data_IF_687613640557
#
_entry.id   IF_687613640557
#
_cell.length_a   1.000
_cell.length_b   1.000
_cell.length_c   1.000
_cell.angle_alpha   90.00
_cell.angle_beta   90.00
_cell.angle_gamma   90.00
#
_symmetry.space_group_name_H-M   'P 1'
#
loop_
_entity.id
_entity.type
_entity.pdbx_description
1 polymer ?
#
# COMPACT_ATOMS: atom_id res chain seq x y z
N UNK A 1 -12.92 -5.36 -2.45
CA UNK A 1 -12.42 -6.60 -2.31
C UNK A 1 -11.20 -6.57 -1.82
N UNK A 2 -10.98 -7.94 -0.50
CA UNK A 2 -10.00 -7.78 0.40
C UNK A 2 -8.75 -8.72 -0.78
N UNK A 3 -7.77 -8.49 -0.99
CA UNK A 3 -6.68 -9.09 -1.67
C UNK A 3 -5.35 -9.97 -0.10
N UNK A 4 -5.91 -10.48 0.23
CA UNK A 4 -4.74 -11.22 0.82
C UNK A 4 -3.54 -11.41 -0.32
N UNK A 5 -2.43 -10.66 -0.12
CA UNK A 5 -0.97 -10.43 -0.65
C UNK A 5 -0.23 -11.54 0.49
N UNK A 6 -1.06 -12.69 0.71
CA UNK A 6 0.03 -13.63 1.66
C UNK A 6 0.34 -15.06 0.05
N UNK A 7 1.11 -15.86 0.67
CA UNK A 7 2.11 -16.29 0.15
C UNK A 7 1.60 -17.31 -1.43
N UNK A 8 0.15 -17.19 -1.13
CA UNK A 8 -1.09 -18.18 -2.23
C UNK A 8 -1.19 -16.58 -3.17
N UNK A 9 -0.80 -15.27 -2.94
CA UNK A 9 -1.43 -14.64 -3.74
C UNK A 9 -0.77 -14.53 -4.99
N UNK A 10 0.30 -14.92 -5.51
CA UNK A 10 1.40 -14.96 -6.39
C UNK A 10 0.36 -15.36 -7.90
N UNK A 11 -0.93 -16.91 -7.80
CA UNK A 11 -1.51 -17.37 -8.74
C UNK A 11 -2.45 -16.74 -8.93
N UNK A 12 -3.21 -16.04 -7.89
CA UNK A 12 -4.18 -15.14 -8.06
C UNK A 12 -3.90 -14.09 -9.03
N UNK A 13 -2.86 -13.05 -8.44
CA UNK A 13 -2.14 -12.09 -9.54
C UNK A 13 -1.60 -12.54 -10.53
N UNK A 14 -1.16 -13.62 -10.80
CA UNK A 14 -0.48 -14.09 -12.28
C UNK A 14 -1.92 -14.69 -13.12
N UNK A 15 -3.40 -15.22 -12.26
CA UNK A 15 -4.42 -14.84 -13.62
C UNK A 15 -4.70 -13.57 -13.86
N UNK A 16 -5.14 -12.66 -13.16
CA UNK A 16 -5.18 -11.33 -13.24
C UNK A 16 -4.46 -10.86 -14.39
N UNK A 17 -3.41 -10.60 -14.38
CA UNK A 17 -2.70 -10.11 -15.12
C UNK A 17 -2.26 -10.74 -16.86
N UNK A 18 -2.76 -12.37 -16.23
CA UNK A 18 -2.97 -12.64 -17.90
C UNK A 18 -4.02 -12.52 -18.81
N UNK A 19 -4.99 -11.44 -18.14
CA UNK A 19 -6.32 -11.41 -18.92
C UNK A 19 -5.76 -9.73 -18.95
N UNK A 20 -4.61 -9.05 -19.36
CA UNK A 20 -4.48 -7.81 -19.71
C UNK A 20 -4.12 -7.76 -21.33
N UNK A 21 -4.60 -6.46 -21.52
CA UNK A 21 -4.04 -6.49 -23.13
C UNK A 21 -2.32 -5.87 -22.94
N UNK A 22 -1.76 -6.43 -24.00
CA UNK A 22 -0.53 -5.54 -24.38
C UNK A 22 -0.08 -4.02 -23.79
N UNK A 23 -1.62 -3.13 -24.00
CA UNK A 23 -1.36 -1.97 -23.39
C UNK A 23 -1.15 -1.87 -22.18
N UNK A 24 -2.25 -2.66 -21.28
CA UNK A 24 -1.99 -2.58 -19.70
C UNK A 24 -0.88 -2.83 -19.29
N UNK A 25 -0.20 -3.97 -19.74
CA UNK A 25 1.18 -4.98 -19.27
C UNK A 25 1.92 -3.36 -20.14
N UNK A 26 2.14 -3.02 -20.84
CA UNK A 26 3.30 -1.82 -20.72
C UNK A 26 3.10 -0.52 -19.67
N UNK A 27 1.88 -0.35 -19.42
CA UNK A 27 1.28 0.60 -18.39
C UNK A 27 1.72 -0.08 -17.23
N UNK A 28 1.71 -1.01 -16.54
CA UNK A 28 2.31 -1.92 -15.96
C UNK A 28 3.41 -2.13 -15.05
N UNK A 29 3.95 -2.28 -16.41
CA UNK A 29 5.72 -2.56 -16.56
C UNK A 29 6.07 -1.23 -16.40
N UNK A 30 5.93 0.23 -16.73
CA UNK A 30 6.29 1.56 -16.81
C UNK A 30 5.99 2.39 -15.93
N UNK A 31 4.67 1.70 -14.40
CA UNK A 31 4.52 1.80 -13.16
C UNK A 31 5.82 1.08 -12.17
N UNK A 32 6.15 -0.04 -12.70
CA UNK A 32 6.63 -0.90 -11.86
C UNK A 32 8.11 -0.57 -12.00
N UNK A 33 9.01 0.16 -12.79
CA UNK A 33 9.86 0.56 -13.17
C UNK A 33 10.26 1.89 -12.54
N UNK A 34 8.52 2.86 -11.83
CA UNK A 34 9.33 3.63 -11.15
C UNK A 34 9.92 3.37 -10.13
N UNK A 35 9.67 2.45 -9.40
CA UNK A 35 10.22 2.02 -7.71
C UNK A 35 11.20 0.70 -8.09
N UNK A 36 11.24 -0.03 -9.26
CA UNK A 36 12.35 -0.96 -9.41
C UNK A 36 13.11 -0.85 -10.95
N UNK A 37 13.83 -0.04 -11.37
CA UNK A 37 14.16 0.62 -12.34
C UNK A 37 15.14 -0.55 -13.07
N UNK A 38 15.47 -1.50 -12.36
CA UNK A 38 15.91 -2.95 -12.95
C UNK A 38 15.34 -3.84 -13.59
N UNK A 39 13.93 -3.45 -13.29
CA UNK A 39 12.72 -4.30 -14.06
C UNK A 39 12.37 -4.16 -15.74
N UNK A 40 12.79 -4.86 -16.47
CA UNK A 40 12.59 -4.64 -17.80
C UNK A 40 11.51 -5.25 -18.15
N UNK A 41 10.78 -6.07 -17.88
CA UNK A 41 9.73 -6.64 -18.74
C UNK A 41 8.67 -7.47 -17.40
N UNK A 42 7.64 -7.86 -17.73
CA UNK A 42 6.60 -8.71 -17.05
C UNK A 42 5.64 -9.24 -18.05
N UNK A 43 5.51 -10.73 -17.77
CA UNK A 43 4.34 -11.73 -18.17
C UNK A 43 4.44 -12.65 -17.78
N UNK A 44 2.89 -13.40 -17.72
CA UNK A 44 2.28 -14.28 -17.47
C UNK A 44 2.53 -15.84 -18.53
N UNK A 45 2.96 -16.81 -18.39
CA UNK A 45 3.33 -17.86 -18.83
C UNK A 45 2.47 -19.14 -18.15
N UNK A 46 2.11 -19.93 -19.13
CA UNK A 46 0.96 -20.86 -18.87
C UNK A 46 1.54 -22.58 -18.54
N UNK A 47 1.54 -22.89 -16.96
CA UNK A 47 1.92 -24.00 -16.70
C UNK A 47 1.18 -25.55 -16.74
N UNK A 48 1.50 -26.58 -16.73
CA UNK A 48 0.62 -27.48 -16.86
C UNK A 48 -0.58 -27.35 -16.40
N UNK A 49 -1.45 -27.85 -16.33
CA UNK A 49 -3.68 -28.23 -15.99
C UNK A 49 -3.69 -26.67 -16.11
N UNK A 50 -3.50 -25.48 -17.14
CA UNK A 50 -4.10 -24.19 -17.09
C UNK A 50 -3.80 -23.32 -16.27
N UNK A 51 -2.68 -23.30 -15.03
CA UNK A 51 -2.00 -22.08 -13.88
C UNK A 51 -1.27 -21.54 -14.89
N UNK A 52 -1.53 -19.94 -14.22
CA UNK A 52 -0.58 -18.95 -14.90
C UNK A 52 0.47 -18.85 -13.86
N UNK A 53 1.53 -18.48 -14.46
CA UNK A 53 3.01 -17.89 -13.48
C UNK A 53 3.59 -16.26 -14.12
N UNK A 54 3.59 -15.69 -13.17
CA UNK A 54 4.16 -14.26 -13.56
C UNK A 54 5.84 -14.92 -13.41
N UNK A 55 6.37 -13.99 -14.47
CA UNK A 55 7.68 -14.09 -14.45
C UNK A 55 8.18 -12.13 -14.58
N UNK A 56 9.22 -12.06 -13.97
CA UNK A 56 9.97 -10.97 -14.23
C UNK A 56 11.17 -11.02 -15.19
N UNK A 57 11.94 -10.07 -16.05
CA UNK A 57 13.29 -10.12 -16.38
C UNK A 57 13.57 -8.53 -15.98
N UNK A 58 14.74 -8.90 -15.25
CA UNK A 58 15.66 -7.72 -14.61
C UNK A 58 17.29 -7.52 -15.44
N UNK A 59 17.50 -6.26 -15.43
CA UNK A 59 18.77 -5.94 -15.75
C UNK A 59 19.83 -6.47 -14.68
N UNK A 60 20.66 -6.83 -15.16
CA UNK A 60 22.16 -7.47 -14.18
C UNK A 60 23.05 -6.47 -14.95
N UNK A 61 23.75 -6.04 -13.35
CA UNK A 61 25.27 -5.27 -12.88
C UNK A 61 25.99 -5.19 -14.72
N UNK A 62 26.19 -6.54 -15.33
CA UNK A 62 27.00 -6.99 -15.98
C UNK A 62 26.58 -6.67 -17.64
N UNK A 63 25.67 -6.16 -17.59
CA UNK A 63 24.36 -5.54 -18.71
C UNK A 63 23.89 -6.86 -19.59
N UNK A 64 24.07 -7.86 -18.88
CA UNK A 64 22.92 -9.13 -19.03
C UNK A 64 21.70 -8.87 -18.76
N UNK A 65 20.61 -10.35 -18.73
CA UNK A 65 19.28 -9.99 -18.10
C UNK A 65 19.07 -11.40 -17.77
N UNK A 66 18.63 -11.18 -16.26
CA UNK A 66 17.80 -12.32 -15.35
C UNK A 66 16.26 -12.43 -15.42
N UNK A 67 15.84 -13.21 -15.37
CA UNK A 67 14.60 -14.37 -15.47
C UNK A 67 14.33 -14.71 -14.38
N UNK A 68 13.59 -14.29 -13.65
CA UNK A 68 12.95 -15.06 -12.64
C UNK A 68 11.22 -15.05 -12.32
N UNK A 69 10.61 -16.00 -11.52
CA UNK A 69 9.54 -16.41 -11.61
C UNK A 69 8.97 -15.54 -10.15
N UNK A 70 7.62 -15.22 -10.04
CA UNK A 70 7.24 -14.67 -9.03
C UNK A 70 7.42 -15.54 -7.80
N UNK A 71 7.51 -16.87 -7.86
CA UNK A 71 8.20 -18.08 -6.48
C UNK A 71 9.31 -17.83 -5.99
N UNK A 72 10.15 -16.60 -7.01
CA UNK A 72 11.49 -16.45 -6.38
C UNK A 72 11.32 -14.91 -6.30
N UNK A 73 10.38 -14.17 -6.36
CA UNK A 73 10.66 -13.13 -6.28
C UNK A 73 10.71 -12.32 -4.68
N UNK A 74 10.97 -11.01 -4.45
CA UNK A 74 10.64 -10.62 -3.00
C UNK A 74 9.44 -10.36 -2.72
N UNK A 75 8.49 -10.59 -2.00
CA UNK A 75 7.59 -9.54 -1.16
C UNK A 75 7.07 -8.29 -1.82
N UNK A 76 7.77 -8.13 -1.35
CA UNK A 76 7.92 -6.36 -1.98
C UNK A 76 7.93 -6.00 -3.22
N UNK A 77 7.64 -6.23 -4.28
CA UNK A 77 8.27 -6.69 -5.70
C UNK A 77 6.68 -7.17 -6.24
N UNK A 78 6.20 -8.26 -5.61
CA UNK A 78 4.95 -8.91 -5.66
C UNK A 78 3.68 -8.08 -5.54
N UNK A 79 3.80 -7.68 -3.93
CA UNK A 79 3.07 -6.25 -3.28
C UNK A 79 2.81 -5.21 -4.29
N UNK A 80 3.93 -4.54 -4.31
CA UNK A 80 3.69 -3.36 -5.35
C UNK A 80 2.89 -4.04 -6.88
N UNK A 81 3.47 -5.19 -7.60
CA UNK A 81 2.77 -5.22 -8.70
C UNK A 81 1.40 -5.50 -8.19
N UNK A 82 0.90 -6.31 -7.18
CA UNK A 82 -0.66 -6.42 -7.22
C UNK A 82 -1.11 -4.66 -6.85
N UNK A 83 -0.87 -4.07 -5.92
CA UNK A 83 -1.32 -2.91 -5.76
C UNK A 83 -1.48 -2.25 -6.77
N UNK A 84 -0.88 -1.84 -8.15
CA UNK A 84 -0.43 -1.47 -9.68
C UNK A 84 -1.24 -2.11 -10.36
N UNK A 85 -1.22 -3.54 -10.27
CA UNK A 85 -2.17 -3.80 -10.60
C UNK A 85 -4.10 -3.83 -10.31
N UNK A 86 -4.53 -3.82 -9.12
CA UNK A 86 -5.87 -2.97 -9.04
C UNK A 86 -5.88 -1.39 -8.83
N UNK A 87 -5.05 -0.64 -8.80
CA UNK A 87 -5.23 0.58 -9.58
C UNK A 87 -5.17 0.87 -11.02
N UNK A 88 -4.68 0.21 -11.98
CA UNK A 88 -5.31 -0.70 -13.22
C UNK A 88 -6.63 -0.57 -13.64
N UNK A 89 -6.90 -1.43 -12.23
CA UNK A 89 -7.85 -2.21 -12.99
C UNK A 89 -9.48 -1.58 -11.93
N UNK A 90 -9.25 -1.29 -11.21
CA UNK A 90 -10.31 -0.41 -10.09
C UNK A 90 -11.02 0.46 -10.37
N UNK A 91 -12.27 0.47 -10.99
CA UNK A 91 -13.21 1.43 -11.09
C UNK A 91 -14.25 2.22 -10.13
N UNK A 92 -13.98 1.06 -8.77
CA UNK A 92 -14.25 1.37 -7.45
C UNK A 92 -13.41 1.90 -6.46
N UNK A 93 -14.02 1.35 -5.28
CA UNK A 93 -12.93 1.55 -4.32
C UNK A 93 -11.96 0.51 -3.73
N UNK A 94 -10.92 0.82 -3.64
CA UNK A 94 -9.35 -0.15 -2.81
C UNK A 94 -9.64 -0.02 -1.59
N UNK A 95 -9.20 -1.43 -0.99
CA UNK A 95 -8.61 -1.36 0.33
C UNK A 95 -7.53 -1.89 0.54
N UNK A 96 -6.37 -1.38 1.16
CA UNK A 96 -4.90 -2.42 1.48
C UNK A 96 -4.90 -2.36 2.98
N UNK A 97 -4.74 -3.97 3.43
CA UNK A 97 -4.25 -3.94 4.48
C UNK A 97 -3.16 -4.33 5.28
N UNK A 98 -2.03 -3.22 5.75
CA UNK A 98 -1.05 -3.31 6.81
C UNK A 98 -0.54 -3.13 5.43
N UNK A 99 -0.17 -1.89 4.92
CA UNK A 99 0.69 -1.03 3.41
C UNK A 99 1.92 -1.46 3.80
N UNK A 100 2.34 -1.07 4.69
CA UNK A 100 3.80 -0.82 5.10
C UNK A 100 4.65 -2.17 4.76
N UNK A 101 3.93 -3.25 5.02
CA UNK A 101 4.62 -4.92 4.99
C UNK A 101 5.07 -4.83 3.44
N UNK A 102 6.52 -5.44 3.90
CA UNK A 102 7.09 -5.69 2.43
C UNK A 102 7.54 -4.71 2.02
N UNK A 103 7.58 -3.07 2.26
CA UNK A 103 8.11 -1.94 1.77
C UNK A 103 9.46 -1.44 2.58
N UNK A 104 10.66 -0.90 2.03
CA UNK A 104 11.21 -0.25 2.56
C UNK A 104 10.51 1.52 2.50
N UNK A 105 11.59 2.17 3.28
CA UNK A 105 11.04 3.49 3.43
C UNK A 105 10.89 4.50 2.01
N UNK A 106 11.97 4.10 1.28
CA UNK A 106 11.62 4.84 0.12
C UNK A 106 10.49 4.53 -0.93
N UNK A 107 10.38 3.19 -1.08
CA UNK A 107 9.22 2.82 -2.00
C UNK A 107 7.95 3.24 -1.25
N UNK A 108 7.86 3.37 0.32
CA UNK A 108 6.34 3.30 0.96
C UNK A 108 6.31 5.04 0.43
N UNK A 109 7.46 5.75 0.83
CA UNK A 109 6.99 7.29 0.16
C UNK A 109 6.72 7.44 -0.84
N UNK A 110 7.01 7.07 -1.93
CA UNK A 110 6.72 6.80 -3.47
C UNK A 110 5.16 6.47 -3.26
N UNK A 111 4.76 5.14 -2.78
CA UNK A 111 3.76 4.71 -2.95
C UNK A 111 2.71 5.36 -1.93
N UNK A 112 2.61 5.98 -1.12
CA UNK A 112 2.19 6.12 -0.56
C UNK A 112 1.06 8.44 -1.36
N UNK A 113 2.88 8.91 -1.90
CA UNK A 113 2.18 10.02 -2.79
C UNK A 113 1.47 9.55 -3.90
N UNK A 114 1.60 8.11 -4.69
CA UNK A 114 1.08 7.77 -5.78
C UNK A 114 -0.75 7.42 -5.42
N UNK A 115 -0.70 6.71 -4.23
CA UNK A 115 -2.28 6.87 -3.47
C UNK A 115 -2.98 8.18 -3.34
N UNK A 116 -2.27 9.05 -2.91
CA UNK A 116 -3.24 10.33 -2.35
C UNK A 116 -3.45 11.23 -3.77
N UNK A 117 -2.75 11.25 -4.81
CA UNK A 117 -3.06 11.62 -6.03
C UNK A 117 -3.55 10.85 -6.72
N UNK A 118 -4.55 9.87 -6.20
CA UNK A 118 -5.29 8.63 -7.34
C UNK A 118 -6.78 9.35 -7.09
N UNK A 119 -7.62 9.01 -8.14
CA UNK A 119 -8.62 9.85 -7.83
C UNK A 119 -9.80 8.38 -7.72
N UNK A 120 -9.41 7.60 -7.19
CA UNK A 120 -10.46 6.80 -6.84
C UNK A 120 -10.03 6.49 -5.10
N UNK A 121 -11.45 6.42 -4.39
CA UNK A 121 -11.39 6.62 -3.03
C UNK A 121 -10.48 5.40 -2.43
N UNK A 122 -9.69 5.25 -2.05
CA UNK A 122 -8.60 4.38 -0.88
C UNK A 122 -8.76 4.17 0.34
N UNK A 123 -8.89 3.06 0.99
CA UNK A 123 -8.47 2.94 2.50
C UNK A 123 -7.43 2.09 2.57
N UNK A 124 -6.88 2.12 3.83
CA UNK A 124 -5.08 1.90 4.01
C UNK A 124 -5.38 1.38 5.83
N UNK A 125 -4.80 0.10 6.14
CA UNK A 125 -4.51 0.53 7.58
C UNK A 125 -2.87 -0.04 7.29
N UNK A 126 -2.35 0.48 8.66
CA UNK A 126 -1.12 0.77 9.41
C UNK A 126 -0.79 0.73 10.87
N UNK A 127 -0.13 -0.39 11.02
CA UNK A 127 0.51 0.29 12.18
C UNK A 127 1.75 1.07 12.41
N UNK A 128 2.08 1.85 11.17
CA UNK A 128 3.38 2.67 11.40
C UNK A 128 3.04 3.84 11.29
N UNK A 129 3.13 4.85 12.17
CA UNK A 129 2.27 6.48 11.83
C UNK A 129 3.20 7.01 10.95
N UNK A 130 4.91 6.68 10.70
CA UNK A 130 5.51 7.01 9.79
C UNK A 130 4.67 7.97 8.66
N UNK A 131 4.17 6.60 8.14
CA UNK A 131 3.06 6.99 6.88
C UNK A 131 2.00 8.45 6.41
N UNK A 132 1.87 8.86 7.55
CA UNK A 132 1.36 10.17 7.82
C UNK A 132 2.72 11.18 7.06
N UNK A 133 3.73 10.88 7.62
CA UNK A 133 4.94 12.07 7.17
C UNK A 133 4.94 12.11 6.07
N UNK A 134 4.33 10.76 4.76
CA UNK A 134 4.69 10.83 3.21
C UNK A 134 3.45 11.57 2.67
N UNK A 135 2.23 11.77 3.46
CA UNK A 135 0.77 12.31 2.83
C UNK A 135 1.29 13.79 3.23
N UNK A 136 0.38 14.96 2.20
CA UNK A 136 0.46 16.24 2.09
C UNK A 136 -0.44 16.62 3.48
N UNK A 137 -0.44 17.53 3.81
CA UNK A 137 -0.58 17.99 5.30
C UNK A 137 -2.67 17.61 5.65
N UNK A 138 -2.74 18.33 4.72
CA UNK A 138 -4.39 18.63 5.04
C UNK A 138 -4.94 17.24 4.43
N UNK A 139 -4.47 16.64 3.43
CA UNK A 139 -4.59 15.41 3.50
C UNK A 139 -4.97 14.20 4.63
N UNK A 140 -3.89 14.01 5.52
CA UNK A 140 -3.35 13.74 6.52
C UNK A 140 -3.97 13.86 7.54
N UNK A 141 -4.35 15.14 7.59
CA UNK A 141 -5.31 15.84 9.17
C UNK A 141 -7.08 15.19 8.58
N UNK A 142 -7.40 15.09 7.41
CA UNK A 142 -9.12 15.11 7.16
C UNK A 142 -9.23 13.53 7.04
N UNK A 143 -7.90 12.74 6.76
CA UNK A 143 -7.83 11.17 5.78
C UNK A 143 -7.59 10.56 7.37
N UNK A 144 -7.38 10.40 8.03
CA UNK A 144 -6.79 9.94 9.09
C UNK A 144 -7.54 9.35 10.14
N UNK A 145 -7.88 7.96 10.20
CA UNK A 145 -8.72 7.62 11.38
C UNK A 145 -8.29 7.18 12.05
N UNK A 146 -8.27 6.88 13.69
CA UNK A 146 -8.44 6.17 14.64
C UNK A 146 -9.02 4.80 14.85
N UNK A 147 -8.57 3.74 15.15
CA UNK A 147 -9.19 2.69 15.43
C UNK A 147 -9.02 2.38 16.69
N UNK A 148 -9.98 2.52 17.67
CA UNK A 148 -9.54 2.01 19.24
C UNK A 148 -10.82 0.83 19.84
N UNK A 149 -10.71 0.13 20.55
CA UNK A 149 -11.64 -0.64 21.77
C UNK A 149 -11.89 -0.14 22.88
N UNK A 150 -12.99 0.11 22.76
CA UNK A 150 -14.00 0.66 23.91
C UNK A 150 -14.19 -0.66 24.93
N UNK A 151 -14.41 0.09 26.45
CA UNK A 151 -14.64 -0.33 27.69
C UNK A 151 -15.73 -1.33 27.30
N UNK A 152 -16.53 -1.29 26.62
CA UNK A 152 -17.39 -2.36 26.42
C UNK A 152 -17.44 -3.48 25.34
N UNK A 153 -16.27 -3.59 24.79
CA UNK A 153 -15.41 -4.58 23.80
C UNK A 153 -15.69 -4.03 22.72
N UNK A 154 -16.71 -3.30 22.34
CA UNK A 154 -16.66 -3.18 21.04
C UNK A 154 -15.91 -2.13 20.39
N UNK A 155 -16.21 -1.94 19.02
CA UNK A 155 -14.44 -1.08 18.16
C UNK A 155 -15.75 0.49 18.16
N UNK A 156 -14.79 1.30 18.11
CA UNK A 156 -14.90 2.53 18.30
C UNK A 156 -14.16 3.41 16.94
N UNK A 157 -14.27 3.89 15.96
CA UNK A 157 -13.21 4.95 14.84
C UNK A 157 -13.69 6.52 14.97
N UNK A 158 -12.78 7.10 14.93
CA UNK A 158 -12.76 8.48 14.91
C UNK A 158 -11.74 9.24 14.24
N UNK A 159 -12.14 10.49 13.88
CA UNK A 159 -11.09 11.11 12.75
C UNK A 159 -9.88 11.55 14.14
N UNK A 160 -8.57 11.41 13.65
CA UNK A 160 -7.58 11.17 15.06
C UNK A 160 -7.27 12.83 15.07
N UNK A 161 -7.48 13.83 14.20
CA UNK A 161 -6.63 15.19 14.53
C UNK A 161 -8.44 16.15 14.56
N UNK A 162 -9.28 15.60 14.82
CA UNK A 162 -10.72 15.95 15.25
C UNK A 162 -10.81 16.19 17.06
N UNK A 163 -9.74 15.16 17.24
CA UNK A 163 -9.76 14.81 19.33
C UNK A 163 -9.14 16.25 19.45
N UNK A 164 -9.90 17.47 20.41
CA UNK A 164 -9.30 18.27 21.43
C UNK A 164 -8.26 18.53 21.37
N UNK A 165 -7.59 17.64 22.05
CA UNK A 165 -5.91 17.25 22.23
C UNK A 165 -4.82 17.09 21.22
N UNK A 166 -5.04 16.42 20.48
CA UNK A 166 -4.45 15.96 19.27
C UNK A 166 -4.29 17.35 18.57
N UNK A 167 -5.76 17.89 17.70
CA UNK A 167 -6.00 19.65 17.35
C UNK A 167 -5.03 20.06 17.86
N UNK A 168 -4.81 20.51 19.04
CA UNK A 168 -3.97 21.78 19.64
C UNK A 168 -2.83 21.48 19.24
N UNK A 169 -1.95 20.37 19.27
CA UNK A 169 -0.40 20.42 18.91
C UNK A 169 -0.63 20.29 17.34
N UNK A 170 -1.18 20.32 16.48
CA UNK A 170 -1.24 20.78 14.85
C UNK A 170 -0.83 22.59 15.14
N UNK A 171 -0.76 23.43 16.24
CA UNK A 171 -1.05 24.77 15.83
C UNK A 171 1.01 24.66 15.99
N UNK A 172 1.78 23.20 15.98
CA UNK A 172 3.21 23.65 16.48
C UNK A 172 3.75 22.44 15.93
N UNK A 173 3.28 21.25 15.67
CA UNK A 173 3.63 19.75 15.10
C UNK A 173 3.38 19.81 13.87
N UNK A 174 3.67 19.16 13.30
CA UNK A 174 3.57 18.29 11.51
C UNK A 174 2.59 17.56 11.76
N UNK A 175 1.36 16.73 11.26
CA UNK A 175 0.77 15.17 11.38
C UNK A 175 1.42 14.09 12.30
N UNK A 176 2.68 13.93 11.04
CA UNK A 176 3.37 12.82 11.43
C UNK A 176 3.90 12.94 12.92
N UNK A 177 4.66 14.01 13.19
CA UNK A 177 5.07 14.65 14.79
C UNK A 177 3.82 14.27 15.82
N UNK A 178 3.07 15.16 15.75
CA UNK A 178 1.81 14.72 16.73
C UNK A 178 1.83 13.57 17.17
N UNK A 179 1.52 12.49 15.50
CA UNK A 179 0.78 10.98 15.83
C UNK A 179 2.44 10.12 17.03
N UNK A 180 3.50 10.89 16.46
CA UNK A 180 4.51 10.31 17.41
C UNK A 180 4.75 10.77 19.12
N UNK A 181 3.91 12.14 19.21
CA UNK A 181 4.00 12.43 20.54
C UNK A 181 3.02 12.24 21.63
N UNK A 182 1.86 11.95 20.78
CA UNK A 182 0.83 11.63 21.75
C UNK A 182 0.93 9.93 21.99
N UNK A 183 0.25 10.43 23.52
CA UNK A 183 -0.10 8.56 24.08
C UNK A 183 -1.24 8.68 23.51
N UNK A 184 -1.85 7.81 22.86
CA UNK A 184 -2.67 7.18 22.44
C UNK A 184 -3.67 6.87 23.39
N UNK A 185 -3.42 5.79 24.62
CA UNK A 185 -4.03 5.42 25.60
C UNK A 185 -4.53 6.90 26.48
N UNK A 186 -4.03 8.00 26.42
CA UNK A 186 -3.94 9.01 27.34
C UNK A 186 -5.01 10.05 27.16
N UNK A 187 -5.02 9.92 25.26
CA UNK A 187 -5.71 10.85 24.55
C UNK A 187 -7.13 10.19 24.28
N UNK A 188 -7.10 8.57 24.50
CA UNK A 188 -8.95 8.18 24.08
C UNK A 188 -9.68 8.30 25.73
N UNK A 189 -8.91 8.16 26.74
CA UNK A 189 -9.42 8.39 28.30
C UNK A 189 -9.27 9.89 28.23
N UNK A 190 -8.74 11.19 27.88
CA UNK A 190 -9.18 12.36 28.22
C UNK A 190 -10.20 12.86 26.98
N UNK A 191 -10.87 11.94 26.13
CA UNK A 191 -11.55 12.64 25.24
C UNK A 191 -13.13 11.50 25.35
N UNK A 192 -12.76 10.29 26.43
CA UNK A 192 -14.33 10.20 27.02
C UNK A 192 -14.03 8.96 25.68
N UNK A 193 -13.45 8.53 25.64
CA UNK A 193 -13.71 7.65 24.28
C UNK A 193 -13.88 5.88 24.59
N UNK A 194 -12.80 5.67 25.98
CA UNK A 194 -12.85 4.72 26.53
C UNK A 194 -13.32 4.30 27.81
#
# INVERSE_FOLDING_TARGET
MLIPISAGGGEFLSGKIATFSAGQIKELLAKVCEFYPWIINIYTSSLRGGWKELFFVEKSADGGTHRFSSQNSCDGLLRLVGFLTEFLTSDTFIVFDEIENGFNPEIMEKLVRMITDFPTQIIITTHNPVIINYMQEDIAIESTLLVYRKQDGTTGIRRFFEIPEVSERLSYLSPGEVFLDVDIDDVLIDAELV
#
